data_IF_564334199512
#
_entry.id   IF_564334199512
#
_cell.length_a   1.000
_cell.length_b   1.000
_cell.length_c   1.000
_cell.angle_alpha   90.00
_cell.angle_beta   90.00
_cell.angle_gamma   90.00
#
_symmetry.space_group_name_H-M   'P 1'
#
loop_
_entity.id
_entity.type
_entity.pdbx_description
1 polymer ?
#
# COMPACT_ATOMS: atom_id res chain seq x y z
N UNK A 1 6.19 39.12 -7.73
CA UNK A 1 6.65 37.75 -7.24
C UNK A 1 6.82 37.69 -6.27
N UNK A 2 5.81 36.56 -5.47
CA UNK A 2 6.36 36.21 -4.10
C UNK A 2 7.40 34.89 -4.34
N UNK A 3 8.46 34.91 -4.16
CA UNK A 3 9.53 34.07 -3.67
C UNK A 3 9.16 33.43 -2.09
N UNK A 4 8.91 32.31 -2.14
CA UNK A 4 9.38 31.50 -0.67
C UNK A 4 10.63 31.39 -0.55
N UNK A 5 11.63 32.13 0.03
CA UNK A 5 12.96 31.55 0.07
C UNK A 5 13.35 31.33 1.18
N UNK A 6 13.51 29.88 1.41
CA UNK A 6 13.77 29.06 2.81
C UNK A 6 12.73 28.57 3.82
N UNK A 7 11.47 28.37 2.79
CA UNK A 7 10.76 27.35 3.02
C UNK A 7 10.11 26.35 3.23
N UNK A 8 11.02 25.15 3.61
CA UNK A 8 10.94 23.66 3.95
C UNK A 8 9.47 23.24 3.92
N UNK A 9 8.48 23.41 3.10
CA UNK A 9 6.76 22.66 3.21
C UNK A 9 7.36 21.78 2.79
N UNK A 10 6.90 20.60 3.66
CA UNK A 10 6.99 18.89 3.16
C UNK A 10 5.57 19.12 1.65
N UNK A 11 4.55 19.93 1.16
CA UNK A 11 4.01 19.42 0.68
C UNK A 11 4.31 21.06 -0.48
N UNK A 12 4.15 21.33 -1.75
CA UNK A 12 4.22 21.97 -2.48
C UNK A 12 3.32 22.40 -3.18
N UNK A 13 2.46 23.67 -1.88
CA UNK A 13 1.04 24.05 -2.53
C UNK A 13 1.22 25.35 -3.10
N UNK A 14 0.73 25.37 -4.40
CA UNK A 14 0.56 26.61 -5.33
C UNK A 14 0.16 27.75 -4.23
N UNK A 15 0.52 28.69 -4.29
CA UNK A 15 0.43 30.00 -3.60
C UNK A 15 0.46 30.87 -4.76
N UNK A 16 -0.20 32.34 -4.23
CA UNK A 16 -0.18 33.55 -5.20
C UNK A 16 -0.72 33.58 -5.84
N UNK A 17 0.08 34.44 -6.59
CA UNK A 17 -0.49 34.79 -8.37
C UNK A 17 -0.54 33.52 -9.43
N UNK A 18 -0.14 32.43 -9.35
CA UNK A 18 -0.35 31.35 -10.13
C UNK A 18 -1.54 30.34 -9.15
N UNK A 19 -1.44 30.81 -8.19
CA UNK A 19 -3.22 30.09 -7.56
C UNK A 19 -4.47 30.56 -7.98
N UNK A 20 -4.28 32.19 -7.77
CA UNK A 20 -5.13 33.09 -8.38
C UNK A 20 -5.21 32.63 -9.77
N UNK A 21 -4.61 32.82 -10.95
CA UNK A 21 -4.10 32.12 -12.26
C UNK A 21 -5.83 30.88 -12.15
N UNK A 22 -5.29 29.86 -11.63
CA UNK A 22 -5.85 28.45 -11.46
C UNK A 22 -6.98 29.04 -11.03
N UNK A 23 -7.62 29.64 -10.47
CA UNK A 23 -9.27 30.23 -10.03
C UNK A 23 -9.46 30.63 -10.80
N UNK A 24 -9.28 31.63 -11.28
CA UNK A 24 -9.92 32.73 -12.85
C UNK A 24 -10.08 31.73 -13.11
N UNK A 25 -9.18 30.88 -14.10
CA UNK A 25 -9.03 29.89 -15.48
C UNK A 25 -10.16 28.86 -15.08
N UNK A 26 -10.40 28.88 -13.81
CA UNK A 26 -11.51 27.66 -13.77
C UNK A 26 -10.15 26.14 -14.17
N UNK A 27 -8.81 25.87 -13.85
CA UNK A 27 -8.22 25.11 -14.33
C UNK A 27 -8.82 23.79 -13.98
N UNK A 28 -8.89 23.14 -14.50
CA UNK A 28 -8.85 21.50 -14.17
C UNK A 28 -7.84 20.52 -13.68
N UNK A 29 -6.92 20.58 -14.13
CA UNK A 29 -6.04 20.44 -13.67
C UNK A 29 -4.90 21.25 -12.80
N UNK A 30 -4.91 21.10 -11.98
CA UNK A 30 -4.46 21.83 -10.64
C UNK A 30 -2.73 21.47 -10.35
N UNK A 31 -2.02 22.02 -10.58
CA UNK A 31 -0.43 22.08 -10.24
C UNK A 31 -0.49 21.04 -8.69
N UNK A 32 -0.59 21.91 -7.92
CA UNK A 32 -0.29 20.77 -6.46
C UNK A 32 -1.69 20.76 -5.98
N UNK A 33 -2.72 20.05 -6.38
CA UNK A 33 -3.80 20.49 -4.97
C UNK A 33 -3.78 19.84 -3.59
N UNK A 34 -3.97 20.72 -2.85
CA UNK A 34 -4.02 20.12 -1.27
C UNK A 34 -5.14 19.70 -0.46
N UNK A 35 -5.81 19.44 0.43
CA UNK A 35 -6.95 19.34 1.16
C UNK A 35 -6.03 19.14 2.75
N UNK A 36 -6.71 19.80 3.69
CA UNK A 36 -6.37 20.25 4.76
C UNK A 36 -7.80 19.28 5.26
N UNK A 37 -7.26 18.63 6.55
CA UNK A 37 -8.18 17.78 6.96
C UNK A 37 -7.87 18.03 8.76
N UNK A 38 -9.47 18.50 9.16
CA UNK A 38 -9.65 18.19 10.79
C UNK A 38 -10.08 16.84 11.36
N UNK A 39 -9.44 16.40 12.10
CA UNK A 39 -9.95 15.20 12.65
C UNK A 39 -11.03 15.29 14.08
N UNK A 40 -12.13 14.74 13.93
CA UNK A 40 -13.01 14.27 14.90
C UNK A 40 -12.37 14.09 16.46
N UNK A 41 -12.92 14.95 17.40
CA UNK A 41 -12.64 15.07 19.01
C UNK A 41 -11.39 14.30 19.05
N UNK A 42 -12.42 12.93 19.30
CA UNK A 42 -12.20 11.35 19.52
C UNK A 42 -10.01 11.22 19.40
N UNK A 43 -10.07 11.68 17.90
CA UNK A 43 -8.36 11.34 17.15
C UNK A 43 -7.87 12.58 17.31
N UNK A 44 -8.21 14.34 17.30
CA UNK A 44 -7.53 14.98 16.64
C UNK A 44 -6.30 15.28 18.19
N UNK A 45 -6.34 14.73 18.87
CA UNK A 45 -5.27 14.60 20.59
C UNK A 45 -4.58 13.81 20.59
N UNK A 46 -4.55 12.35 20.06
CA UNK A 46 -3.99 11.57 19.94
C UNK A 46 -3.50 11.13 18.68
N UNK A 47 -1.59 11.33 19.25
CA UNK A 47 -0.49 11.36 17.60
C UNK A 47 -0.74 10.07 17.14
N UNK A 48 -1.16 8.65 18.06
CA UNK A 48 -0.93 7.66 17.14
C UNK A 48 -2.34 7.23 16.28
N UNK A 49 -3.60 7.63 16.53
CA UNK A 49 -4.95 7.76 16.15
C UNK A 49 -4.78 8.60 14.61
N UNK A 50 -3.77 9.56 15.02
CA UNK A 50 -3.82 10.52 14.27
C UNK A 50 -3.06 9.64 13.02
N UNK A 51 -1.98 9.69 12.89
CA UNK A 51 -1.08 8.32 12.42
C UNK A 51 -1.81 7.54 11.60
N UNK A 52 -2.60 6.29 12.18
CA UNK A 52 -3.41 4.79 11.54
C UNK A 52 -4.12 5.75 10.55
N UNK A 53 -4.72 7.24 10.25
CA UNK A 53 -5.65 7.70 9.82
C UNK A 53 -5.06 8.35 8.71
N UNK A 54 -3.99 9.08 8.60
CA UNK A 54 -2.66 9.07 7.70
C UNK A 54 -2.53 8.36 6.75
N UNK A 55 -1.90 6.91 7.71
CA UNK A 55 -1.78 5.66 6.81
C UNK A 55 -2.80 5.18 6.38
N UNK A 56 -3.79 5.49 6.95
CA UNK A 56 -5.49 4.58 6.19
C UNK A 56 -5.54 5.90 4.86
N UNK A 57 -5.51 6.98 4.89
CA UNK A 57 -5.60 8.05 3.28
C UNK A 57 -4.48 8.19 2.28
N UNK A 58 -3.15 7.79 3.07
CA UNK A 58 -2.06 7.88 2.03
C UNK A 58 -2.00 6.55 0.96
N UNK A 59 -1.85 6.85 -0.08
CA UNK A 59 -1.71 6.28 -1.32
C UNK A 59 -0.61 4.99 -1.04
N UNK A 60 -0.37 3.94 -0.90
CA UNK A 60 0.27 3.17 -0.54
C UNK A 60 0.16 2.09 -1.50
N UNK A 61 0.69 2.15 -3.27
CA UNK A 61 0.79 1.08 -4.15
C UNK A 61 1.98 -0.03 -4.03
N UNK A 62 1.56 -1.50 -4.25
CA UNK A 62 3.19 -2.22 -4.34
C UNK A 62 4.08 -2.12 -4.69
N UNK A 63 4.53 -0.94 -5.30
CA UNK A 63 5.60 -1.07 -5.67
C UNK A 63 6.81 -0.46 -4.70
N UNK A 64 6.41 0.19 -3.68
CA UNK A 64 6.25 1.33 -2.37
C UNK A 64 7.01 0.04 -1.36
N UNK A 65 6.29 -0.99 -1.42
CA UNK A 65 6.40 -2.10 -0.69
C UNK A 65 7.41 -3.15 -1.42
N UNK A 66 7.21 -3.39 -2.37
CA UNK A 66 8.29 -4.71 -3.01
C UNK A 66 9.59 -4.22 -2.82
N UNK A 67 10.44 -5.08 -2.04
CA UNK A 67 12.42 -4.16 -2.58
C UNK A 67 12.40 -5.84 -3.90
N UNK A 68 11.97 -6.93 -4.10
CA UNK A 68 12.28 -7.68 -5.21
C UNK A 68 11.36 -8.34 -5.41
N UNK A 69 11.07 -8.45 -6.74
CA UNK A 69 10.50 -9.70 -7.64
C UNK A 69 10.83 -10.47 -8.84
N UNK A 70 10.96 -11.60 -8.52
CA UNK A 70 11.63 -12.50 -9.42
C UNK A 70 10.72 -13.95 -10.16
N UNK A 71 10.82 -14.51 -11.02
CA UNK A 71 10.47 -15.32 -11.29
C UNK A 71 11.57 -16.38 -11.39
N UNK A 72 10.50 -17.58 -10.98
CA UNK A 72 11.60 -18.92 -10.57
C UNK A 72 10.77 -20.58 -11.51
N UNK A 73 11.91 -21.26 -11.91
CA UNK A 73 11.69 -22.09 -12.35
C UNK A 73 11.26 -23.19 -11.11
N UNK A 74 10.22 -23.30 -10.76
CA UNK A 74 10.15 -24.45 -8.91
C UNK A 74 8.81 -25.68 -9.42
N UNK A 75 8.76 -26.57 -9.97
CA UNK A 75 7.27 -27.14 -10.29
C UNK A 75 6.94 -27.94 -9.16
N UNK A 76 8.22 -28.55 -7.85
CA UNK A 76 7.64 -29.01 -6.60
C UNK A 76 7.65 -28.35 -5.71
N UNK A 77 6.71 -27.76 -5.03
CA UNK A 77 6.59 -27.49 -3.79
C UNK A 77 7.54 -27.75 -2.59
N UNK A 78 7.39 -28.93 -2.54
CA UNK A 78 8.02 -30.10 -1.86
C UNK A 78 9.62 -29.89 -1.66
N UNK A 79 10.34 -29.68 -2.61
CA UNK A 79 12.01 -30.61 -3.14
C UNK A 79 12.13 -28.19 -3.89
N UNK A 80 11.47 -27.61 -2.83
CA UNK A 80 12.31 -26.38 -3.97
C UNK A 80 13.77 -25.96 -3.71
N UNK A 81 13.87 -25.71 -4.51
CA UNK A 81 15.70 -25.38 -4.85
C UNK A 81 16.05 -23.74 -3.50
N UNK A 82 15.18 -23.54 -3.50
CA UNK A 82 15.37 -21.93 -3.12
C UNK A 82 15.22 -22.08 -1.37
N UNK A 83 16.24 -22.00 -1.09
CA UNK A 83 16.62 -22.32 0.58
C UNK A 83 15.74 -21.16 1.67
N UNK A 84 15.73 -19.82 1.39
CA UNK A 84 14.81 -19.21 2.13
C UNK A 84 13.16 -19.41 2.08
N UNK A 85 12.73 -20.45 1.18
CA UNK A 85 11.58 -20.67 1.01
C UNK A 85 10.96 -22.16 1.65
N UNK A 86 12.11 -22.32 1.93
CA UNK A 86 11.84 -24.23 2.69
C UNK A 86 10.85 -24.09 3.87
N UNK A 87 11.09 -23.15 4.47
CA UNK A 87 10.81 -23.47 6.09
C UNK A 87 8.96 -22.80 6.08
N UNK A 88 8.63 -22.04 4.86
CA UNK A 88 7.68 -21.48 4.64
C UNK A 88 6.79 -22.66 3.71
N UNK A 89 7.55 -23.64 2.70
CA UNK A 89 6.62 -24.62 2.64
C UNK A 89 6.16 -25.76 3.30
N UNK A 90 7.51 -26.23 4.27
CA UNK A 90 7.45 -26.96 5.16
C UNK A 90 6.11 -26.65 6.09
N UNK A 91 5.47 -25.65 6.46
CA UNK A 91 4.66 -25.09 7.21
C UNK A 91 2.95 -25.18 6.44
N UNK A 92 3.59 -24.67 4.68
CA UNK A 92 1.98 -25.03 4.39
C UNK A 92 2.18 -26.44 4.15
N UNK A 93 2.47 -27.75 3.75
CA UNK A 93 2.55 -28.80 3.52
C UNK A 93 1.99 -29.87 4.78
N UNK A 94 2.42 -28.84 6.15
CA UNK A 94 1.84 -29.31 7.62
C UNK A 94 0.63 -29.51 7.41
N UNK A 95 -0.04 -28.27 7.31
CA UNK A 95 -1.75 -27.36 7.01
C UNK A 95 -2.10 -28.67 5.80
N UNK A 96 -1.68 -28.37 4.60
CA UNK A 96 -2.42 -29.16 3.54
C UNK A 96 -2.73 -30.70 4.04
N UNK A 97 -1.62 -31.65 4.69
CA UNK A 97 -1.67 -32.91 5.12
C UNK A 97 -3.02 -33.24 6.29
N UNK A 98 -3.43 -31.87 6.90
CA UNK A 98 -4.61 -31.45 7.47
C UNK A 98 -5.79 -31.76 6.94
N UNK A 99 -5.89 -31.04 5.71
CA UNK A 99 -6.92 -30.48 4.78
C UNK A 99 -6.80 -31.02 3.28
N UNK A 100 -6.81 -31.84 2.63
CA UNK A 100 -6.16 -32.20 1.52
C UNK A 100 -6.97 -32.10 0.43
N UNK A 101 -8.21 -30.64 0.27
CA UNK A 101 -8.88 -30.53 -0.38
C UNK A 101 -8.53 -29.58 -1.86
N UNK A 102 -7.20 -29.63 -1.50
CA UNK A 102 -6.41 -28.51 -2.66
C UNK A 102 -5.75 -28.95 -3.35
N UNK A 103 -5.58 -30.31 -3.85
CA UNK A 103 -4.55 -30.83 -5.20
C UNK A 103 -4.43 -30.88 -6.25
N UNK A 104 -6.24 -30.78 -6.43
CA UNK A 104 -6.13 -31.38 -7.81
C UNK A 104 -6.30 -30.42 -9.01
N UNK A 105 -5.51 -29.16 -9.34
CA UNK A 105 -5.43 -27.96 -10.09
C UNK A 105 -4.00 -28.57 -10.72
N UNK A 106 -4.17 -28.22 -11.93
CA UNK A 106 -2.90 -28.49 -12.75
C UNK A 106 -1.97 -27.20 -12.64
N UNK A 107 -1.29 -27.37 -11.45
CA UNK A 107 -0.22 -25.77 -11.71
C UNK A 107 0.50 -25.25 -12.71
N UNK A 108 1.31 -24.38 -12.40
CA UNK A 108 2.35 -24.10 -13.38
C UNK A 108 3.55 -24.55 -12.53
N UNK A 109 4.80 -24.85 -13.48
CA UNK A 109 5.93 -24.85 -12.99
C UNK A 109 6.93 -23.47 -12.80
N UNK A 110 6.22 -22.69 -13.10
CA UNK A 110 6.89 -21.43 -12.42
C UNK A 110 6.24 -20.73 -11.68
N UNK A 111 6.80 -19.86 -10.67
CA UNK A 111 6.20 -19.23 -9.63
C UNK A 111 6.94 -17.35 -9.78
N UNK A 112 5.59 -16.97 -9.31
CA UNK A 112 6.38 -15.39 -9.00
C UNK A 112 6.67 -15.16 -7.68
N UNK A 113 8.04 -15.11 -7.06
CA UNK A 113 8.49 -14.59 -6.02
C UNK A 113 8.66 -13.02 -5.33
N UNK A 114 8.23 -12.90 -4.56
CA UNK A 114 8.04 -11.14 -4.50
C UNK A 114 8.98 -10.61 -2.75
N UNK A 115 9.46 -10.37 -2.24
CA UNK A 115 10.37 -10.05 -1.65
C UNK A 115 9.69 -8.81 -0.93
N UNK A 116 9.24 -8.19 -0.02
CA UNK A 116 8.78 -7.19 0.68
C UNK A 116 9.93 -6.24 1.88
N UNK A 117 9.33 -5.23 1.77
CA UNK A 117 10.22 -4.48 2.55
C UNK A 117 9.57 -4.35 4.00
N UNK A 118 10.34 -5.31 4.84
CA UNK A 118 9.40 -5.01 6.58
C UNK A 118 9.23 -3.80 6.95
N UNK A 119 10.18 -2.93 6.74
CA UNK A 119 10.52 -1.85 7.52
C UNK A 119 9.38 -0.51 7.04
N UNK A 120 8.89 -0.66 5.53
CA UNK A 120 8.07 -0.24 4.85
C UNK A 120 6.68 -1.19 5.27
N UNK A 121 7.04 -1.66 5.33
CA UNK A 121 5.13 -2.15 5.77
C UNK A 121 5.59 -1.67 7.42
N UNK A 122 6.02 -2.38 8.40
CA UNK A 122 6.06 -1.55 9.54
C UNK A 122 5.11 0.23 9.41
N UNK A 123 5.98 0.83 9.07
CA UNK A 123 5.83 2.23 8.77
C UNK A 123 4.71 2.42 8.14
N UNK A 124 3.98 1.66 7.33
CA UNK A 124 2.77 1.90 6.94
C UNK A 124 1.44 1.22 7.48
N UNK A 125 1.88 0.45 8.65
CA UNK A 125 0.96 -0.22 9.22
C UNK A 125 0.24 -1.77 7.82
N UNK A 126 0.84 -2.23 7.27
CA UNK A 126 0.02 -3.09 6.73
C UNK A 126 0.89 -4.51 7.15
N UNK A 127 0.24 -5.42 6.83
CA UNK A 127 0.57 -6.79 7.27
C UNK A 127 -0.06 -7.66 5.73
N UNK A 128 1.06 -8.31 6.25
CA UNK A 128 1.25 -9.67 4.45
C UNK A 128 -0.25 -10.22 4.32
N UNK A 129 -1.20 -10.58 5.26
CA UNK A 129 -2.32 -10.56 4.90
C UNK A 129 -3.48 -9.40 3.98
N UNK A 130 -2.76 -8.48 4.53
CA UNK A 130 -3.74 -7.49 3.56
C UNK A 130 -3.07 -7.22 2.42
N UNK A 131 -1.78 -7.64 2.20
CA UNK A 131 -1.60 -8.05 0.59
C UNK A 131 -1.86 -9.30 -0.10
N UNK A 132 -2.40 -10.42 0.74
CA UNK A 132 -2.84 -11.62 0.44
C UNK A 132 -4.32 -11.27 -0.11
N UNK A 133 -5.06 -10.51 0.42
CA UNK A 133 -6.47 -10.26 0.39
C UNK A 133 -6.64 -8.92 -0.51
N UNK A 134 -5.62 -8.46 -1.15
CA UNK A 134 -5.82 -7.61 -2.30
C UNK A 134 -5.28 -8.00 -3.10
N UNK A 135 -4.44 -9.10 -3.75
CA UNK A 135 -4.29 -9.48 -4.90
C UNK A 135 -5.21 -10.92 -4.82
N UNK A 136 -5.59 -11.28 -3.96
CA UNK A 136 -6.57 -12.76 -3.62
C UNK A 136 -8.40 -11.54 -4.66
N UNK A 137 -8.49 -10.50 -4.01
CA UNK A 137 -9.78 -10.03 -4.66
C UNK A 137 -9.74 -9.77 -6.10
N UNK A 138 -7.87 -9.53 -6.61
CA UNK A 138 -8.02 -9.02 -7.96
C UNK A 138 -8.14 -9.98 -9.24
N UNK A 139 -7.25 -11.09 -8.40
CA UNK A 139 -6.72 -12.13 -9.56
C UNK A 139 -7.76 -13.16 -8.74
N UNK A 140 -8.47 -13.49 -7.70
CA UNK A 140 -9.04 -14.34 -7.65
C UNK A 140 -8.54 -15.94 -7.33
N UNK A 141 -9.44 -16.65 -8.46
CA UNK A 141 -8.93 -18.25 -8.02
C UNK A 141 -7.68 -18.48 -9.21
N UNK A 142 -7.45 -17.54 -10.04
CA UNK A 142 -6.42 -17.66 -11.06
C UNK A 142 -5.24 -18.02 -9.98
N UNK A 143 -5.22 -17.90 -9.10
CA UNK A 143 -3.60 -17.85 -8.12
C UNK A 143 -3.63 -18.78 -6.88
N UNK A 144 -2.10 -19.42 -6.66
CA UNK A 144 -2.44 -20.05 -5.37
C UNK A 144 -1.52 -19.10 -5.09
N UNK A 145 -1.28 -18.52 -3.91
CA UNK A 145 -0.75 -17.48 -3.02
C UNK A 145 -0.06 -17.98 -1.67
N UNK A 146 1.20 -18.54 -1.05
CA UNK A 146 1.64 -18.28 -0.10
C UNK A 146 2.46 -17.44 0.48
N UNK A 147 2.60 -17.09 1.89
CA UNK A 147 2.77 -16.19 2.34
C UNK A 147 3.95 -16.45 3.65
N UNK A 148 4.58 -15.77 4.36
CA UNK A 148 5.24 -16.39 5.77
C UNK A 148 4.73 -14.93 6.66
N UNK A 149 4.93 -15.28 7.80
CA UNK A 149 4.48 -14.44 8.91
C UNK A 149 5.08 -13.06 8.80
N UNK A 150 4.43 -11.90 9.26
CA UNK A 150 4.93 -10.72 9.09
C UNK A 150 6.35 -10.80 10.41
N UNK A 151 6.57 -11.77 11.46
CA UNK A 151 7.53 -11.68 12.03
C UNK A 151 8.94 -12.55 11.46
N UNK A 152 8.55 -12.75 10.12
CA UNK A 152 9.74 -14.07 9.50
C UNK A 152 11.12 -12.51 9.69
N UNK A 153 12.43 -13.14 9.37
CA UNK A 153 13.35 -12.35 8.83
C UNK A 153 13.54 -11.54 7.50
N UNK A 154 12.31 -12.50 6.98
CA UNK A 154 12.67 -11.46 4.99
C UNK A 154 11.24 -12.13 5.41
N UNK A 155 10.30 -10.96 3.97
CA UNK A 155 9.04 -11.15 4.01
C UNK A 155 8.79 -11.97 2.67
N UNK A 156 8.37 -13.04 2.62
CA UNK A 156 8.07 -13.50 1.35
C UNK A 156 6.55 -13.95 0.98
N UNK A 157 6.38 -13.65 -0.13
CA UNK A 157 5.61 -14.17 -1.05
C UNK A 157 5.03 -14.92 -2.23
N UNK A 158 4.75 -15.82 -2.40
CA UNK A 158 5.18 -16.91 -3.44
C UNK A 158 3.93 -16.70 -3.97
N UNK A 159 3.74 -16.41 -5.57
CA UNK A 159 2.39 -16.79 -6.17
C UNK A 159 2.69 -17.63 -7.54
N UNK A 160 1.66 -18.47 -7.88
CA UNK A 160 1.88 -19.68 -8.69
C UNK A 160 0.47 -19.90 -9.50
N UNK A 161 0.67 -19.76 -10.40
CA UNK A 161 -0.34 -19.86 -11.22
C UNK A 161 -1.33 -21.27 -11.43
N UNK A 162 -2.33 -20.99 -11.76
CA UNK A 162 -3.52 -22.62 -11.97
C UNK A 162 -3.13 -22.50 -13.45
N UNK A 163 -2.87 -23.54 -14.21
CA UNK A 163 -3.28 -24.33 -15.61
C UNK A 163 -4.29 -23.81 -15.98
N UNK A 164 -4.77 -22.44 -16.64
CA UNK A 164 -5.88 -22.44 -17.47
C UNK A 164 -5.77 -22.91 -19.24
N UNK A 165 -5.80 -24.41 -19.13
CA UNK A 165 -5.56 -25.12 -20.24
C UNK A 165 -4.67 -23.91 -21.89
N UNK A 166 -3.99 -24.82 -21.64
CA UNK A 166 -2.95 -24.89 -23.14
C UNK A 166 -2.26 -23.51 -23.65
N UNK A 167 -0.90 -23.67 -22.84
CA UNK A 167 0.06 -23.08 -24.09
C UNK A 167 1.49 -22.99 -23.47
N UNK A 168 2.02 -24.08 -23.32
CA UNK A 168 3.25 -23.51 -22.42
C UNK A 168 4.50 -22.59 -22.78
N UNK A 169 4.28 -22.38 -24.07
CA UNK A 169 5.49 -21.32 -24.67
C UNK A 169 4.56 -19.96 -23.71
N UNK A 170 3.48 -19.61 -23.58
CA UNK A 170 3.10 -18.27 -23.27
C UNK A 170 3.51 -18.02 -21.76
N UNK A 171 3.37 -18.97 -21.01
CA UNK A 171 3.22 -18.71 -19.51
C UNK A 171 4.53 -17.73 -18.69
N UNK A 172 5.52 -17.60 -19.37
CA UNK A 172 6.24 -16.71 -18.54
C UNK A 172 6.23 -15.72 -19.15
N UNK A 173 5.59 -15.06 -20.16
CA UNK A 173 5.42 -13.92 -20.92
C UNK A 173 3.84 -13.52 -20.12
N UNK A 174 3.02 -14.63 -19.69
CA UNK A 174 1.76 -13.97 -19.06
C UNK A 174 2.66 -13.87 -17.23
N UNK A 175 2.87 -14.57 -16.85
CA UNK A 175 3.81 -14.29 -15.64
C UNK A 175 4.75 -13.00 -15.44
N UNK A 176 5.03 -12.61 -16.75
CA UNK A 176 5.93 -11.10 -16.21
C UNK A 176 4.93 -10.04 -16.59
N UNK A 177 3.76 -10.55 -17.18
CA UNK A 177 2.87 -9.34 -17.34
C UNK A 177 2.01 -9.51 -16.12
N UNK A 178 1.94 -10.15 -15.47
CA UNK A 178 1.28 -10.74 -13.97
C UNK A 178 2.28 -9.57 -13.04
N UNK A 179 3.27 -10.24 -12.99
CA UNK A 179 4.50 -9.48 -12.06
C UNK A 179 4.60 -7.92 -12.47
N UNK A 180 4.21 -7.54 -13.49
CA UNK A 180 4.74 -5.79 -14.12
C UNK A 180 3.09 -5.09 -13.22
N UNK A 181 2.21 -5.78 -13.32
CA UNK A 181 1.10 -5.52 -12.97
C UNK A 181 0.61 -5.35 -11.85
N UNK A 182 1.25 -6.54 -10.85
CA UNK A 182 1.22 -6.53 -9.33
C UNK A 182 2.48 -5.23 -9.09
N UNK A 183 3.24 -4.73 -9.72
CA UNK A 183 3.79 -4.09 -9.48
C UNK A 183 3.17 -2.53 -9.15
N UNK A 184 2.76 -2.28 -10.16
CA UNK A 184 2.79 -0.99 -11.29
C UNK A 184 1.31 -0.54 -10.73
N UNK A 185 0.29 -1.20 -10.62
CA UNK A 185 -1.06 -1.04 -10.62
C UNK A 185 -2.17 -1.74 -9.47
N UNK A 186 -1.40 -2.55 -8.58
CA UNK A 186 -2.21 -2.76 -7.30
C UNK A 186 -1.52 -1.95 -6.28
N UNK A 187 -2.86 -1.64 -5.95
CA UNK A 187 -3.13 -0.24 -4.43
C UNK A 187 -3.36 -1.12 -3.56
N UNK A 188 -2.65 -1.42 -2.54
CA UNK A 188 -2.65 -2.07 -0.95
C UNK A 188 -3.68 -1.06 -0.47
N UNK A 189 -3.08 -0.08 0.14
CA UNK A 189 -4.16 1.12 0.61
C UNK A 189 -3.98 2.53 0.29
N UNK A 190 -5.01 2.57 0.78
CA UNK A 190 -5.15 4.42 0.76
C UNK A 190 -6.13 4.84 -0.32
N UNK A 191 -6.48 5.93 -0.12
CA UNK A 191 -7.22 6.60 -1.98
C UNK A 191 -6.41 7.26 -2.46
N UNK A 192 -7.19 7.17 -4.02
CA UNK A 192 -6.64 7.23 -5.18
C UNK A 192 -6.27 8.31 -5.50
N UNK A 193 -5.32 8.98 -5.71
CA UNK A 193 -5.07 10.82 -6.25
C UNK A 193 -4.46 11.48 -4.90
N UNK A 194 -4.12 10.65 -3.56
CA UNK A 194 -3.35 11.13 -2.60
C UNK A 194 -1.94 10.79 -2.38
N UNK A 195 -0.99 11.68 -3.18
CA UNK A 195 0.60 10.77 -3.06
C UNK A 195 0.76 10.66 -1.94
N UNK A 196 0.64 11.85 -0.96
CA UNK A 196 1.30 11.76 0.54
C UNK A 196 0.73 12.01 1.63
N UNK A 197 0.77 11.77 2.92
CA UNK A 197 -0.41 12.69 3.76
C UNK A 197 1.11 13.42 4.84
N UNK A 198 0.79 14.58 5.19
CA UNK A 198 1.61 15.37 6.18
C UNK A 198 0.84 15.55 7.37
N UNK A 199 1.34 15.33 8.32
CA UNK A 199 0.95 15.49 9.76
C UNK A 199 1.57 16.71 10.79
N UNK A 200 0.67 17.86 10.76
CA UNK A 200 1.37 18.87 11.71
C UNK A 200 0.18 19.26 13.28
N UNK A 201 0.90 20.11 13.76
CA UNK A 201 0.26 20.44 15.42
C UNK A 201 -0.26 21.80 14.50
N UNK A 202 -1.91 21.95 15.08
CA UNK A 202 -2.05 23.73 14.77
C UNK A 202 -2.27 23.79 16.37
N UNK A 203 -1.68 24.99 16.72
CA UNK A 203 -1.54 25.92 17.88
C UNK A 203 -2.46 26.80 17.60
N UNK A 204 -3.42 27.12 16.96
CA UNK A 204 -4.38 28.44 16.91
C UNK A 204 -5.93 27.10 17.36
N UNK A 205 -5.76 26.38 18.18
CA UNK A 205 -6.98 25.61 18.24
C UNK A 205 -8.06 26.31 19.31
N UNK A 206 -9.02 26.90 19.97
CA UNK A 206 -9.13 27.52 20.98
C UNK A 206 -10.72 26.98 20.85
N UNK A 207 -10.39 26.06 22.30
CA UNK A 207 -11.77 25.73 22.95
C UNK A 207 -12.17 26.20 24.02
N UNK A 208 -13.97 26.42 23.79
CA UNK A 208 -14.63 27.00 24.93
C UNK A 208 -14.97 26.24 26.19
N UNK A 209 -14.45 26.20 27.24
CA UNK A 209 -14.67 25.28 28.29
C UNK A 209 -14.78 26.34 29.97
N UNK A 210 -15.83 25.70 30.49
CA UNK A 210 -15.66 26.39 31.32
C UNK A 210 -16.41 27.74 31.47
N UNK A 211 -16.89 28.80 30.52
CA UNK A 211 -17.36 29.74 30.31
C UNK A 211 -15.53 30.85 29.65
N UNK A 212 -14.42 29.89 29.23
CA UNK A 212 -13.08 30.48 29.17
C UNK A 212 -12.76 29.64 27.61
N UNK A 213 -11.94 30.29 27.05
CA UNK A 213 -11.76 30.27 25.75
C UNK A 213 -9.90 29.38 26.30
N UNK A 214 -9.35 28.51 25.92
CA UNK A 214 -8.20 27.33 26.65
C UNK A 214 -7.62 27.20 24.93
N UNK A 215 -6.77 27.65 24.84
CA UNK A 215 -5.86 27.36 23.71
C UNK A 215 -5.57 25.81 23.54
N UNK A 216 -5.79 25.29 22.68
CA UNK A 216 -5.50 23.70 22.83
C UNK A 216 -4.84 23.20 21.64
N UNK A 217 -3.62 22.54 21.53
CA UNK A 217 -2.53 21.84 20.57
C UNK A 217 -3.82 20.60 19.41
N UNK A 218 -4.12 20.58 18.72
CA UNK A 218 -4.99 19.72 17.83
C UNK A 218 -3.78 18.99 16.54
N UNK A 219 -4.09 17.93 16.25
CA UNK A 219 -3.21 17.22 14.71
C UNK A 219 -4.12 17.15 14.40
N UNK A 220 -3.63 18.04 13.02
CA UNK A 220 -4.22 18.15 11.34
C UNK A 220 -3.24 17.71 10.25
N UNK A 221 -4.02 16.83 9.45
CA UNK A 221 -3.52 16.31 8.24
C UNK A 221 -3.58 17.43 7.32
N UNK A 222 -2.83 17.41 6.60
CA UNK A 222 -2.78 18.11 4.81
C UNK A 222 -2.13 17.19 3.77
N UNK A 223 -2.91 16.42 2.85
CA UNK A 223 -2.94 15.68 1.92
C UNK A 223 -2.09 16.82 0.67
N UNK A 224 -1.38 15.88 0.01
CA UNK A 224 -0.86 16.08 -1.36
C UNK A 224 -1.80 15.50 -2.82
N UNK A 225 -2.51 16.12 -3.29
CA UNK A 225 -3.41 15.58 -3.64
C UNK A 225 -5.40 15.74 -3.21
N UNK A 226 -5.82 15.55 -4.25
CA UNK A 226 -7.22 15.89 -3.90
C UNK A 226 -8.70 14.47 -4.37
N UNK A 227 -8.95 13.95 -3.48
CA UNK A 227 -10.09 13.17 -3.55
C UNK A 227 -11.46 13.09 -2.45
N UNK A 228 -12.41 14.42 -2.25
CA UNK A 228 -12.97 14.72 -1.40
C UNK A 228 -14.19 13.83 -1.55
N UNK A 229 -14.57 12.61 -2.47
CA UNK A 229 -15.63 11.82 -2.45
C UNK A 229 -15.11 10.34 -1.68
N UNK A 230 -14.02 9.98 -1.51
CA UNK A 230 -13.40 9.22 -0.85
C UNK A 230 -12.96 9.51 0.55
N UNK A 231 -12.93 10.51 0.62
CA UNK A 231 -12.51 11.30 2.40
C UNK A 231 -13.62 11.58 3.46
#
# INVERSE_FOLDING_TARGET
TFHFAGVSSKSNVTRGVPRLKELLHISKNQKSPSTTIYLEKQYKYDKAAANDILNNIELTSAINLIKSINIYYDPDDNNTEIEDDKDLLRIYKLFNDINPECESESQSNMIIRIEFDKQEMINKNITMEDIYYKINMLYGDEMICKYNDDNSSKLIFRIRLLKIKKSEDNDINILKNIANDIRENVIIKGIKNISSVSMYKNKQHFELENKSYIQKEEWVLNTNGINLLSI
#
